data_IF_945472539003
#
_entry.id   IF_945472539003
#
_cell.length_a   1.000
_cell.length_b   1.000
_cell.length_c   1.000
_cell.angle_alpha   90.00
_cell.angle_beta   90.00
_cell.angle_gamma   90.00
#
_symmetry.space_group_name_H-M   'P 1'
#
loop_
_entity.id
_entity.type
_entity.pdbx_description
1 polymer ?
#
# COMPACT_ATOMS: atom_id res chain seq x y z
N UNK A 1 -8.99 -22.87 -28.87
CA UNK A 1 -8.39 -22.58 -27.81
C UNK A 1 -8.37 -20.75 -27.60
N UNK A 2 -8.68 -20.01 -27.13
CA UNK A 2 -8.56 -18.70 -26.40
C UNK A 2 -6.88 -18.50 -26.49
N UNK A 3 -6.83 -17.52 -27.02
CA UNK A 3 -5.26 -16.97 -27.08
C UNK A 3 -4.55 -16.45 -25.76
N UNK A 4 -3.43 -16.92 -25.02
CA UNK A 4 -3.25 -16.17 -24.13
C UNK A 4 -3.33 -14.83 -23.94
N UNK A 5 -2.80 -14.01 -25.29
CA UNK A 5 -2.77 -12.62 -25.37
C UNK A 5 -4.20 -11.65 -25.93
N UNK A 6 -5.10 -12.14 -25.00
CA UNK A 6 -5.95 -10.94 -25.05
C UNK A 6 -6.30 -9.75 -24.41
N UNK A 7 -5.59 -8.77 -24.79
CA UNK A 7 -5.67 -7.77 -23.98
C UNK A 7 -6.86 -7.32 -23.01
N UNK A 8 -8.09 -7.65 -23.45
CA UNK A 8 -9.44 -7.34 -22.56
C UNK A 8 -9.66 -8.44 -21.68
N UNK A 9 -9.20 -9.16 -21.24
CA UNK A 9 -9.59 -9.99 -20.27
C UNK A 9 -8.33 -9.73 -19.23
N UNK A 10 -9.05 -10.26 -17.85
CA UNK A 10 -8.75 -9.95 -16.68
C UNK A 10 -7.67 -10.93 -16.44
N UNK A 11 -6.43 -10.56 -15.46
CA UNK A 11 -5.77 -11.72 -15.42
C UNK A 11 -6.25 -12.84 -14.27
N UNK A 12 -5.62 -13.80 -14.00
CA UNK A 12 -6.56 -14.97 -13.23
C UNK A 12 -6.16 -13.99 -11.36
N UNK A 13 -4.82 -13.62 -11.55
CA UNK A 13 -5.06 -12.35 -10.24
C UNK A 13 -6.17 -11.12 -9.60
N UNK A 14 -6.20 -10.34 -10.66
CA UNK A 14 -7.52 -9.38 -10.77
C UNK A 14 -8.52 -10.25 -10.86
N UNK A 15 -8.69 -11.17 -11.58
CA UNK A 15 -10.21 -12.10 -11.33
C UNK A 15 -10.63 -12.22 -9.94
N UNK A 16 -9.44 -12.84 -9.08
CA UNK A 16 -9.38 -13.43 -8.02
C UNK A 16 -9.12 -11.99 -7.05
N UNK A 17 -8.81 -10.47 -7.16
CA UNK A 17 -8.94 -9.66 -6.47
C UNK A 17 -10.78 -9.40 -6.23
N UNK A 18 -11.10 -9.07 -7.97
CA UNK A 18 -12.64 -8.69 -8.07
C UNK A 18 -13.68 -10.01 -7.61
N UNK A 19 -13.33 -11.06 -7.36
CA UNK A 19 -13.90 -12.54 -6.43
C UNK A 19 -14.09 -12.40 -5.39
N UNK A 20 -12.70 -11.64 -4.40
CA UNK A 20 -12.79 -11.28 -2.96
C UNK A 20 -14.08 -10.42 -2.38
N UNK A 21 -13.99 -9.27 -3.50
CA UNK A 21 -14.94 -8.36 -2.77
C UNK A 21 -16.41 -8.87 -2.34
N UNK A 22 -16.70 -7.94 -1.45
CA UNK A 22 -18.03 -8.67 -0.77
C UNK A 22 -18.44 -7.44 -0.19
N UNK A 23 -19.58 -7.93 0.41
CA UNK A 23 -20.47 -6.76 1.93
C UNK A 23 -19.30 -6.13 2.54
N UNK A 24 -18.30 -7.08 3.31
CA UNK A 24 -17.11 -6.50 3.51
C UNK A 24 -15.58 -6.08 3.49
N UNK A 25 -15.71 -6.30 2.21
CA UNK A 25 -14.68 -6.20 1.15
C UNK A 25 -14.60 -5.25 0.03
N UNK A 26 -14.22 -4.15 0.21
CA UNK A 26 -14.45 -2.97 -1.18
C UNK A 26 -13.76 -3.61 -2.03
N UNK A 27 -12.50 -4.03 -1.95
CA UNK A 27 -11.88 -4.31 -2.98
C UNK A 27 -10.83 -2.97 -3.49
N UNK A 28 -10.91 -1.91 -3.09
CA UNK A 28 -9.93 -0.49 -3.59
C UNK A 28 -8.42 -0.18 -2.81
N UNK A 29 -8.09 0.40 -2.94
CA UNK A 29 -6.94 1.27 -2.47
C UNK A 29 -7.15 2.61 -2.31
N UNK A 30 -7.29 3.27 -1.44
CA UNK A 30 -7.16 4.92 -1.30
C UNK A 30 -6.06 5.68 -1.07
N UNK A 31 -5.41 6.62 -1.96
CA UNK A 31 -4.57 8.02 -1.82
C UNK A 31 -5.19 9.00 -1.49
N UNK A 32 -4.74 9.76 -0.37
CA UNK A 32 -4.62 10.82 0.05
C UNK A 32 -4.01 12.13 -0.37
N UNK A 33 -4.46 12.85 -1.32
CA UNK A 33 -3.48 13.98 -1.74
C UNK A 33 -3.94 15.03 -1.13
N UNK A 34 -3.11 15.42 -0.21
CA UNK A 34 -3.17 17.06 0.54
C UNK A 34 -2.75 18.39 -0.07
N UNK A 35 -3.46 18.96 -0.50
CA UNK A 35 -2.65 20.23 -1.52
C UNK A 35 -2.70 21.26 0.04
N UNK A 36 -1.47 22.52 -0.77
CA UNK A 36 -1.45 23.53 -0.20
C UNK A 36 -2.59 24.37 0.06
N UNK A 37 -3.22 25.36 0.29
CA UNK A 37 -3.95 26.69 0.83
C UNK A 37 -3.60 27.19 -0.87
N UNK A 38 -4.66 27.78 -1.50
CA UNK A 38 -4.86 28.11 -2.77
C UNK A 38 -5.52 29.65 -2.57
N UNK A 39 -5.29 30.28 -3.61
CA UNK A 39 -6.35 31.67 -3.63
C UNK A 39 -7.74 31.47 -3.92
N UNK A 40 -8.20 30.26 -3.62
CA UNK A 40 -9.90 30.17 -3.85
C UNK A 40 -9.86 28.43 -3.73
N UNK A 41 -10.84 27.93 -3.99
CA UNK A 41 -11.34 27.09 -3.49
C UNK A 41 -10.69 26.25 -5.23
N UNK A 42 -10.43 24.78 -5.11
CA UNK A 42 -9.69 24.14 -6.52
C UNK A 42 -11.13 23.93 -7.21
N UNK A 43 -10.58 24.40 -8.51
CA UNK A 43 -11.65 24.40 -9.46
C UNK A 43 -12.10 23.00 -10.57
N UNK A 44 -13.34 22.62 -10.00
CA UNK A 44 -13.53 21.26 -10.34
C UNK A 44 -13.89 21.04 -11.75
N UNK A 45 -13.98 22.02 -12.23
CA UNK A 45 -14.44 21.88 -14.29
C UNK A 45 -12.82 21.67 -14.75
N UNK A 46 -11.87 22.96 -14.39
CA UNK A 46 -10.47 22.76 -14.64
C UNK A 46 -10.25 21.59 -14.57
N UNK A 47 -10.27 20.76 -13.24
CA UNK A 47 -9.15 19.41 -13.08
C UNK A 47 -9.86 18.43 -13.71
N UNK A 48 -11.48 18.51 -13.96
CA UNK A 48 -12.45 17.42 -14.99
C UNK A 48 -11.74 17.05 -16.54
N UNK A 49 -11.36 18.41 -16.58
CA UNK A 49 -10.87 18.45 -18.45
C UNK A 49 -9.59 18.20 -18.33
N UNK A 50 -8.34 18.94 -17.36
CA UNK A 50 -7.02 18.44 -17.30
C UNK A 50 -7.45 16.94 -16.90
N UNK A 51 -7.43 16.20 -16.48
CA UNK A 51 -7.93 14.72 -15.85
C UNK A 51 -8.55 13.83 -17.04
N UNK A 52 -9.62 14.30 -18.11
CA UNK A 52 -10.07 14.04 -19.16
C UNK A 52 -8.96 13.80 -20.44
N UNK A 53 -7.96 14.88 -20.36
CA UNK A 53 -6.99 15.15 -21.50
C UNK A 53 -6.23 14.10 -21.40
N UNK A 54 -5.83 13.36 -20.34
CA UNK A 54 -4.76 12.81 -19.96
C UNK A 54 -5.61 11.37 -19.83
N UNK A 55 -6.56 10.77 -19.73
CA UNK A 55 -7.16 9.44 -20.11
C UNK A 55 -7.00 8.80 -20.90
N UNK A 56 -7.02 9.26 -22.53
CA UNK A 56 -6.14 8.19 -23.41
C UNK A 56 -4.96 7.59 -23.49
N UNK A 57 -4.20 8.29 -22.42
CA UNK A 57 -2.87 7.18 -22.24
C UNK A 57 -2.76 6.45 -21.15
N UNK A 58 -4.05 6.25 -20.62
CA UNK A 58 -4.32 4.94 -19.50
C UNK A 58 -6.49 4.31 -20.21
N UNK A 59 -5.88 3.02 -20.73
CA UNK A 59 -6.87 2.80 -21.31
C UNK A 59 -8.35 2.07 -20.21
N UNK A 60 -7.25 1.71 -20.15
CA UNK A 60 -8.51 0.79 -18.36
C UNK A 60 -9.08 2.26 -17.80
N UNK A 61 -8.59 3.13 -18.09
CA UNK A 61 -9.87 4.38 -17.15
C UNK A 61 -10.80 4.64 -17.82
N UNK A 62 -11.20 3.85 -18.64
CA UNK A 62 -12.49 4.04 -19.92
C UNK A 62 -13.17 2.99 -19.81
N UNK A 63 -12.48 1.97 -19.04
CA UNK A 63 -13.23 0.47 -19.44
C UNK A 63 -14.03 0.36 -17.82
N UNK A 64 -15.17 -0.54 -17.81
CA UNK A 64 -15.33 -1.26 -16.82
C UNK A 64 -15.26 -3.07 -17.10
N UNK A 65 -15.58 -3.42 -16.00
CA UNK A 65 -15.65 -5.16 -15.58
C UNK A 65 -16.92 -5.30 -16.37
N UNK A 66 -16.62 -6.47 -17.14
CA UNK A 66 -18.17 -7.22 -17.23
C UNK A 66 -18.12 -8.22 -16.95
N UNK A 67 -18.63 -9.05 -16.21
CA UNK A 67 -18.95 -10.55 -15.12
C UNK A 67 -20.47 -10.84 -15.84
N UNK A 68 -20.86 -10.82 -17.06
CA UNK A 68 -21.87 -11.58 -17.62
C UNK A 68 -21.78 -12.66 -18.49
N UNK A 69 -20.24 -12.95 -18.75
CA UNK A 69 -19.93 -13.80 -19.33
C UNK A 69 -19.14 -15.48 -18.32
N UNK A 70 -18.60 -16.17 -18.70
CA UNK A 70 -18.00 -17.28 -18.15
C UNK A 70 -16.50 -16.38 -17.29
N UNK A 71 -16.14 -15.64 -17.75
CA UNK A 71 -14.88 -14.82 -17.49
C UNK A 71 -15.04 -13.39 -17.38
N UNK A 72 -14.47 -13.06 -16.62
CA UNK A 72 -14.63 -11.62 -15.97
C UNK A 72 -13.52 -10.96 -17.41
N UNK A 73 -14.16 -9.96 -18.25
CA UNK A 73 -13.45 -9.02 -19.16
C UNK A 73 -13.98 -6.96 -19.05
N UNK A 74 -12.55 -6.62 -19.60
CA UNK A 74 -13.00 -5.30 -19.57
C UNK A 74 -13.44 -5.17 -20.57
N UNK A 75 -14.70 -4.05 -20.54
CA UNK A 75 -14.63 -4.02 -21.58
C UNK A 75 -15.52 -1.72 -21.88
N UNK A 76 -15.18 -1.53 -22.86
CA UNK A 76 -15.68 -0.06 -22.59
C UNK A 76 -16.81 0.28 -22.19
N UNK A 77 -16.80 1.46 -21.23
CA UNK A 77 -17.82 2.33 -20.56
C UNK A 77 -18.50 2.57 -21.74
N UNK A 78 -20.35 2.39 -21.88
CA UNK A 78 -20.70 2.78 -22.64
C UNK A 78 -21.29 4.31 -22.48
N UNK A 79 -21.30 5.11 -21.46
CA UNK A 79 -21.55 6.53 -21.55
C UNK A 79 -20.15 6.47 -20.42
N UNK A 80 -18.92 7.04 -20.69
CA UNK A 80 -18.40 7.57 -19.90
C UNK A 80 -18.53 9.13 -19.77
N UNK A 81 -18.58 9.49 -18.04
CA UNK A 81 -19.01 11.07 -18.03
C UNK A 81 -17.82 11.04 -17.07
N UNK A 82 -16.89 12.08 -16.89
CA UNK A 82 -15.80 12.31 -16.34
C UNK A 82 -16.49 12.86 -14.58
N UNK A 83 -17.21 13.97 -15.02
CA UNK A 83 -17.95 14.52 -13.78
C UNK A 83 -18.34 13.26 -12.57
N UNK A 84 -18.28 11.54 -13.28
CA UNK A 84 -18.87 10.91 -12.27
C UNK A 84 -17.78 10.09 -11.50
N UNK A 85 -16.90 10.42 -12.11
CA UNK A 85 -14.34 9.82 -11.63
C UNK A 85 -14.25 11.14 -10.87
N UNK A 86 -14.52 12.25 -11.26
CA UNK A 86 -13.61 13.52 -10.68
C UNK A 86 -15.11 14.62 -10.11
N UNK A 87 -15.29 14.53 -8.88
CA UNK A 87 -15.87 15.45 -8.09
C UNK A 87 -15.77 15.46 -6.92
N UNK A 88 -16.53 16.98 -6.78
CA UNK A 88 -16.60 17.85 -5.16
C UNK A 88 -17.30 16.77 -4.01
N UNK A 89 -16.81 16.33 -3.06
CA UNK A 89 -17.96 15.65 -2.27
C UNK A 89 -17.82 16.68 -1.28
N UNK A 90 -19.09 17.11 -1.40
CA UNK A 90 -19.81 17.90 -0.37
C UNK A 90 -19.89 17.10 1.07
N UNK A 91 -18.77 17.92 2.20
CA UNK A 91 -18.44 17.45 3.67
C UNK A 91 -19.39 19.06 4.10
N UNK A 92 -20.38 18.26 4.85
CA UNK A 92 -20.89 19.62 5.68
C UNK A 92 -19.96 19.66 6.70
N UNK A 93 -19.05 20.90 7.21
CA UNK A 93 -18.62 21.50 8.16
C UNK A 93 -16.72 20.01 8.40
N UNK A 94 -17.04 20.46 7.27
CA UNK A 94 -14.90 19.64 6.72
C UNK A 94 -13.94 20.37 7.22
N UNK A 95 -13.82 21.32 8.31
CA UNK A 95 -12.89 22.11 8.91
C UNK A 95 -11.84 21.83 9.37
N UNK A 96 -11.35 20.07 9.70
CA UNK A 96 -10.20 20.16 10.44
C UNK A 96 -9.52 19.00 9.67
N UNK A 97 -8.02 18.50 10.26
CA UNK A 97 -7.68 17.49 9.52
C UNK A 97 -8.26 16.13 9.96
N UNK A 98 -9.15 16.31 11.71
CA UNK A 98 -9.88 14.95 12.29
C UNK A 98 -11.45 15.22 11.25
N UNK A 99 -11.80 16.08 10.74
CA UNK A 99 -13.07 15.87 9.98
C UNK A 99 -12.32 15.00 8.39
N UNK A 100 -11.72 15.55 7.95
CA UNK A 100 -11.19 15.19 6.54
C UNK A 100 -10.73 13.83 6.74
N UNK A 101 -9.96 13.44 8.28
CA UNK A 101 -9.83 11.82 8.20
C UNK A 101 -11.04 10.95 8.51
N UNK A 102 -11.99 11.56 9.07
CA UNK A 102 -13.71 11.31 8.94
C UNK A 102 -13.92 11.12 7.39
N UNK A 103 -13.98 12.03 6.79
CA UNK A 103 -14.73 11.69 5.82
C UNK A 103 -13.64 10.75 4.66
N UNK A 104 -12.79 10.64 4.80
CA UNK A 104 -11.85 9.41 3.66
C UNK A 104 -12.12 8.09 4.51
N UNK A 105 -12.66 8.04 5.43
CA UNK A 105 -12.37 6.95 6.41
C UNK A 105 -14.40 6.17 5.85
N UNK A 106 -15.56 7.58 5.49
CA UNK A 106 -16.22 6.99 4.83
C UNK A 106 -16.00 6.15 3.24
N UNK A 107 -15.27 7.63 2.50
CA UNK A 107 -15.11 6.88 1.74
C UNK A 107 -14.27 5.34 1.10
N UNK A 108 -13.29 4.80 2.46
CA UNK A 108 -12.64 3.85 2.50
C UNK A 108 -13.56 2.45 2.95
N UNK A 109 -14.87 2.20 3.03
CA UNK A 109 -16.06 1.95 3.44
C UNK A 109 -16.81 1.42 2.17
N UNK A 110 -17.11 2.46 1.37
CA UNK A 110 -18.20 2.91 0.15
C UNK A 110 -17.35 1.87 -0.97
N UNK A 111 -17.99 1.01 -1.06
CA UNK A 111 -17.55 0.52 -2.79
C UNK A 111 -17.56 0.81 -3.86
N UNK A 112 -17.24 1.04 -5.02
CA UNK A 112 -16.97 1.31 -6.46
C UNK A 112 -17.83 0.99 -7.23
N UNK A 113 -18.26 1.93 -7.85
CA UNK A 113 -19.68 1.26 -8.58
C UNK A 113 -18.95 0.68 -9.48
N UNK A 114 -19.47 -0.93 -9.57
CA UNK A 114 -19.13 -1.88 -10.90
C UNK A 114 -19.54 -1.66 -12.54
N UNK A 115 -20.51 -0.77 -12.23
CA UNK A 115 -21.16 -0.15 -13.84
C UNK A 115 -20.48 0.43 -14.53
N UNK A 116 -19.60 1.23 -14.14
CA UNK A 116 -18.65 2.29 -14.17
C UNK A 116 -16.72 1.48 -14.52
N UNK A 117 -16.06 2.61 -14.48
CA UNK A 117 -14.72 2.14 -14.47
C UNK A 117 -14.31 2.13 -12.77
N UNK A 118 -13.29 1.85 -12.11
CA UNK A 118 -13.07 1.34 -11.08
C UNK A 118 -12.41 2.08 -10.82
N UNK A 119 -12.20 3.49 -10.51
CA UNK A 119 -11.67 5.02 -9.68
C UNK A 119 -12.47 6.00 -9.72
N UNK A 120 -12.18 6.95 -8.72
CA UNK A 120 -12.78 7.67 -8.21
C UNK A 120 -11.49 8.79 -7.48
N UNK A 121 -11.79 10.36 -8.47
CA UNK A 121 -11.23 11.16 -6.82
C UNK A 121 -12.14 12.21 -6.75
N UNK A 122 -12.14 12.42 -5.68
CA UNK A 122 -13.05 12.72 -4.73
C UNK A 122 -12.43 13.97 -3.78
N UNK A 123 -12.18 15.55 -4.25
CA UNK A 123 -12.14 16.34 -3.38
C UNK A 123 -13.07 16.30 -2.53
N UNK A 124 -12.30 17.44 -1.10
CA UNK A 124 -12.82 17.17 -0.23
C UNK A 124 -12.18 18.56 0.48
N UNK A 125 -12.93 19.76 1.02
CA UNK A 125 -12.36 20.90 1.60
C UNK A 125 -13.38 22.05 1.04
N UNK A 126 -12.76 23.38 1.12
CA UNK A 126 -11.30 23.79 1.84
C UNK A 126 -11.68 23.75 3.04
N UNK A 127 -9.99 23.18 3.68
CA UNK A 127 -10.13 23.40 5.23
C UNK A 127 -10.45 24.35 6.05
N UNK A 128 -10.15 25.09 7.11
CA UNK A 128 -9.94 25.95 8.07
C UNK A 128 -8.63 26.73 7.30
N UNK A 129 -7.52 26.18 7.26
CA UNK A 129 -5.96 26.68 7.13
C UNK A 129 -6.11 26.61 5.44
N UNK A 130 -7.46 26.56 4.48
CA UNK A 130 -7.37 26.49 3.42
C UNK A 130 -6.39 25.83 2.34
N UNK A 131 -6.14 24.66 3.23
CA UNK A 131 -5.70 23.23 2.10
C UNK A 131 -6.97 22.55 1.76
N UNK A 132 -6.57 21.81 0.69
CA UNK A 132 -7.65 20.99 0.38
C UNK A 132 -6.96 19.50 -0.03
N UNK A 133 -8.23 18.52 -0.24
CA UNK A 133 -7.36 17.27 -0.01
C UNK A 133 -8.63 16.38 -1.64
N UNK A 134 -7.60 15.54 -2.16
CA UNK A 134 -8.21 14.68 -3.39
C UNK A 134 -8.00 13.56 -2.60
N UNK A 135 -9.01 12.25 -2.54
CA UNK A 135 -8.91 11.38 -2.22
C UNK A 135 -8.98 10.52 -3.51
N UNK A 136 -8.25 9.58 -3.67
CA UNK A 136 -8.09 9.09 -5.24
C UNK A 136 -8.33 7.38 -4.58
N UNK A 137 -9.04 7.13 -5.05
CA UNK A 137 -10.13 5.40 -4.99
C UNK A 137 -9.46 4.89 -6.33
N UNK A 138 -9.23 3.57 -6.19
CA UNK A 138 -8.67 2.75 -7.24
C UNK A 138 -8.87 1.49 -7.00
N UNK A 139 -9.69 0.50 -7.65
CA UNK A 139 -9.90 -0.73 -7.08
C UNK A 139 -8.72 -1.56 -7.65
N UNK A 140 -8.18 -2.17 -6.82
CA UNK A 140 -6.87 -3.28 -6.58
C UNK A 140 -6.87 -4.45 -8.23
N UNK A 141 -8.15 -4.65 -8.36
CA UNK A 141 -7.96 -5.00 -9.80
C UNK A 141 -7.93 -4.61 -11.14
N UNK A 142 -8.34 -3.19 -10.69
CA UNK A 142 -7.36 -2.06 -11.86
C UNK A 142 -5.99 -1.79 -11.85
N UNK A 143 -5.62 -1.81 -10.93
CA UNK A 143 -3.77 -1.17 -10.75
C UNK A 143 -3.64 -1.86 -8.64
N UNK A 144 -2.69 -2.05 -8.84
CA UNK A 144 -1.79 -2.25 -7.70
C UNK A 144 -0.99 -1.10 -7.35
N UNK A 145 -0.23 -1.37 -6.20
CA UNK A 145 0.14 -0.06 -5.59
C UNK A 145 1.03 0.72 -6.11
N UNK A 146 1.79 -0.13 -7.35
CA UNK A 146 3.30 0.60 -8.23
C UNK A 146 2.43 1.25 -9.60
N UNK A 147 1.10 0.35 -9.67
CA UNK A 147 0.19 0.74 -10.54
C UNK A 147 -0.80 1.73 -10.67
N UNK A 148 -1.35 1.79 -9.60
CA UNK A 148 -1.72 3.09 -8.67
C UNK A 148 -1.01 4.26 -9.23
N UNK A 149 0.30 4.20 -8.64
CA UNK A 149 0.97 5.65 -8.50
C UNK A 149 1.81 6.08 -9.79
N UNK A 150 1.70 5.16 -10.61
CA UNK A 150 2.00 5.38 -12.40
C UNK A 150 0.66 6.08 -12.43
N UNK A 151 -0.62 5.55 -12.67
CA UNK A 151 -1.69 6.07 -13.02
C UNK A 151 -1.87 7.78 -12.45
N UNK A 152 -1.47 7.91 -11.01
CA UNK A 152 -1.62 9.11 -10.51
C UNK A 152 -0.68 9.67 -11.93
N UNK A 153 0.47 9.59 -11.59
CA UNK A 153 1.45 10.17 -12.60
C UNK A 153 1.08 10.62 -14.32
N UNK A 154 0.11 9.55 -14.84
CA UNK A 154 -0.27 9.20 -15.86
C UNK A 154 -1.40 10.80 -16.23
N UNK A 155 -2.28 11.04 -15.29
CA UNK A 155 -3.67 11.39 -15.01
C UNK A 155 -3.51 13.01 -14.39
N UNK A 156 -3.03 12.70 -12.89
CA UNK A 156 -3.41 13.70 -11.82
C UNK A 156 -2.48 14.52 -11.75
N UNK A 157 -1.13 14.61 -11.87
CA UNK A 157 -0.16 15.60 -11.20
C UNK A 157 0.18 16.45 -12.54
N UNK A 158 0.65 17.73 -12.53
CA UNK A 158 0.46 18.83 -13.15
C UNK A 158 1.88 18.14 -13.97
N UNK A 159 2.15 18.91 -15.64
CA UNK A 159 3.16 18.10 -16.03
C UNK A 159 4.15 18.71 -15.51
N UNK A 160 5.44 18.20 -15.29
CA UNK A 160 6.58 18.49 -15.24
C UNK A 160 7.59 18.82 -16.28
N UNK A 161 8.67 19.47 -16.40
CA UNK A 161 9.65 19.09 -17.25
C UNK A 161 10.57 18.58 -17.02
N UNK A 162 10.93 16.99 -17.96
CA UNK A 162 11.52 16.00 -17.20
C UNK A 162 12.48 15.80 -16.57
N UNK A 163 12.89 14.81 -15.61
CA UNK A 163 14.04 14.97 -14.64
C UNK A 163 15.15 14.58 -15.22
N UNK A 164 15.89 15.54 -14.89
CA UNK A 164 17.46 15.59 -15.28
C UNK A 164 18.12 14.04 -15.55
N UNK A 165 18.89 13.66 -16.58
CA UNK A 165 18.84 12.29 -16.89
C UNK A 165 19.69 11.79 -15.71
N UNK A 166 20.45 12.64 -15.12
CA UNK A 166 20.73 11.90 -13.79
C UNK A 166 20.16 11.04 -12.46
N UNK A 167 18.41 11.46 -12.50
CA UNK A 167 17.63 10.84 -11.62
C UNK A 167 17.20 9.26 -12.30
N UNK A 168 17.51 8.77 -13.35
CA UNK A 168 17.04 7.27 -14.07
C UNK A 168 18.06 6.48 -13.33
N UNK A 169 19.50 6.86 -13.22
CA UNK A 169 20.49 6.04 -12.82
C UNK A 169 20.89 5.64 -11.22
N UNK A 170 20.01 5.02 -10.52
CA UNK A 170 20.70 4.36 -9.21
C UNK A 170 20.85 2.90 -9.83
N UNK A 171 22.29 2.22 -8.75
CA UNK A 171 22.44 1.12 -9.59
C UNK A 171 21.93 -0.06 -8.47
N UNK A 172 21.39 -0.99 -9.74
CA UNK A 172 20.15 -2.45 -9.25
C UNK A 172 21.10 -2.45 -8.43
N UNK A 173 20.82 -2.99 -7.13
CA UNK A 173 20.93 -4.42 -6.83
C UNK A 173 21.25 -5.49 -7.89
N UNK A 174 22.21 -6.28 -7.69
CA UNK A 174 22.79 -7.46 -8.79
C UNK A 174 21.64 -8.26 -8.99
N UNK A 175 20.61 -8.43 -9.76
CA UNK A 175 20.17 -9.35 -10.39
C UNK A 175 20.50 -10.57 -9.68
N UNK A 176 19.27 -11.51 -9.47
CA UNK A 176 19.50 -12.82 -9.10
C UNK A 176 20.54 -13.76 -10.25
N UNK A 177 21.49 -13.80 -10.22
CA UNK A 177 22.20 -15.35 -10.86
C UNK A 177 20.91 -16.35 -10.75
N UNK A 178 20.75 -16.54 -12.71
CA UNK A 178 20.18 -17.87 -12.78
C UNK A 178 21.19 -18.82 -11.79
N UNK A 179 20.00 -19.60 -11.11
CA UNK A 179 20.47 -20.70 -10.30
C UNK A 179 19.59 -21.76 -11.27
N UNK A 180 20.49 -22.99 -11.82
CA UNK A 180 19.62 -23.76 -11.94
C UNK A 180 18.94 -24.51 -11.20
N UNK A 181 17.62 -25.17 -11.99
CA UNK A 181 16.65 -25.78 -11.55
C UNK A 181 16.36 -26.59 -9.74
N UNK A 182 17.86 -27.79 -10.16
CA UNK A 182 18.28 -28.17 -9.34
C UNK A 182 18.46 -27.54 -7.30
N UNK A 183 19.06 -26.37 -7.24
CA UNK A 183 19.07 -25.82 -6.26
C UNK A 183 17.58 -25.27 -5.21
N UNK A 184 16.60 -25.03 -6.57
CA UNK A 184 15.62 -24.30 -6.12
C UNK A 184 14.79 -25.18 -5.61
N UNK A 185 14.31 -26.59 -6.01
CA UNK A 185 13.61 -27.92 -5.50
C UNK A 185 14.20 -28.59 -4.33
N UNK A 186 15.68 -28.10 -4.18
CA UNK A 186 15.59 -28.60 -2.33
C UNK A 186 15.59 -27.29 -1.31
N UNK A 187 15.37 -25.80 -1.85
CA UNK A 187 15.41 -24.84 -0.87
C UNK A 187 13.73 -24.67 -0.61
N UNK A 188 12.78 -24.91 -1.65
CA UNK A 188 11.38 -25.15 -1.34
C UNK A 188 10.92 -25.31 -0.03
N UNK A 189 11.87 -26.92 0.68
CA UNK A 189 11.05 -27.14 1.82
C UNK A 189 11.32 -26.42 2.80
N UNK A 190 12.69 -25.69 2.75
CA UNK A 190 13.36 -25.15 3.69
C UNK A 190 12.58 -23.51 3.88
N UNK A 191 12.00 -23.03 3.26
CA UNK A 191 10.98 -21.75 3.07
C UNK A 191 9.80 -22.19 3.78
N UNK A 192 9.23 -23.10 3.30
CA UNK A 192 7.44 -23.84 4.00
C UNK A 192 8.01 -24.19 5.34
N UNK A 193 9.01 -24.93 5.94
CA UNK A 193 9.29 -25.15 6.79
C UNK A 193 9.85 -24.20 8.10
N UNK A 194 10.43 -22.70 7.53
CA UNK A 194 10.23 -21.83 8.13
C UNK A 194 9.05 -21.64 8.60
N UNK A 195 7.97 -21.21 7.76
CA UNK A 195 6.82 -20.34 7.89
C UNK A 195 5.99 -21.21 8.42
N UNK A 196 5.84 -22.61 8.27
CA UNK A 196 5.28 -23.47 8.88
C UNK A 196 5.75 -23.72 10.81
N UNK A 197 6.76 -23.47 10.80
CA UNK A 197 7.42 -23.62 12.47
C UNK A 197 7.31 -22.50 12.96
N UNK A 198 6.67 -21.28 12.98
CA UNK A 198 6.17 -20.35 13.45
C UNK A 198 5.40 -20.54 14.10
N UNK A 199 4.96 -20.51 15.62
CA UNK A 199 4.04 -20.23 16.50
C UNK A 199 3.39 -18.95 16.25
N UNK A 200 2.54 -18.33 15.40
CA UNK A 200 2.32 -17.12 15.38
C UNK A 200 1.53 -16.75 16.84
N UNK A 201 1.62 -15.67 17.35
CA UNK A 201 0.98 -15.35 18.40
C UNK A 201 0.20 -14.46 17.76
N UNK A 202 -1.18 -14.75 18.49
CA UNK A 202 -2.53 -13.98 18.47
C UNK A 202 -2.41 -12.50 18.80
N UNK A 203 -2.78 -11.44 18.17
CA UNK A 203 -2.47 -10.38 18.31
C UNK A 203 -4.14 -10.12 18.45
N UNK A 204 -4.19 -8.87 18.83
CA UNK A 204 -6.12 -8.75 19.37
C UNK A 204 -6.57 -7.76 17.83
N UNK A 205 -6.01 -7.93 16.96
CA UNK A 205 -6.62 -7.73 15.24
C UNK A 205 -6.21 -9.11 14.48
N UNK A 206 -5.93 -9.75 15.01
CA UNK A 206 -6.79 -11.68 14.32
C UNK A 206 -8.04 -11.50 14.85
N UNK A 207 -8.86 -11.01 13.96
CA UNK A 207 -10.62 -11.20 14.11
C UNK A 207 -10.95 -11.11 13.00
N UNK A 208 -12.22 -11.83 13.10
CA UNK A 208 -13.23 -10.89 11.98
C UNK A 208 -13.60 -9.52 11.75
N UNK A 209 -13.64 -9.17 10.91
CA UNK A 209 -14.10 -7.54 10.34
C UNK A 209 -15.07 -7.37 9.99
N UNK A 210 -15.33 -6.07 9.75
CA UNK A 210 -17.02 -5.87 9.42
C UNK A 210 -16.85 -4.82 8.00
N UNK A 211 -17.78 -4.43 7.63
CA UNK A 211 -17.50 -3.22 6.47
C UNK A 211 -17.03 -1.71 6.80
N UNK A 212 -17.27 -1.52 8.17
CA UNK A 212 -16.58 -0.19 8.24
C UNK A 212 -15.39 0.06 8.62
N UNK A 213 -14.73 1.36 8.14
CA UNK A 213 -13.30 1.76 8.01
C UNK A 213 -13.11 2.38 8.84
N UNK A 214 -11.83 2.65 9.19
CA UNK A 214 -11.30 3.95 10.30
C UNK A 214 -10.07 4.49 9.81
N UNK A 215 -9.74 5.27 9.60
CA UNK A 215 -8.55 5.84 8.74
C UNK A 215 -7.65 6.91 9.51
N UNK A 216 -6.14 6.78 10.02
CA UNK A 216 -5.49 7.89 10.77
C UNK A 216 -4.16 7.64 9.63
N UNK A 217 -3.57 9.05 10.18
CA UNK A 217 -2.31 9.34 9.25
C UNK A 217 -1.47 9.37 10.04
N UNK A 218 0.12 9.26 9.44
CA UNK A 218 1.40 9.79 10.29
C UNK A 218 2.11 9.98 9.24
N UNK A 219 3.19 11.17 9.70
CA UNK A 219 4.23 11.66 8.47
C UNK A 219 5.57 11.38 8.96
N UNK A 220 6.91 11.18 8.61
CA UNK A 220 8.32 10.83 8.94
C UNK A 220 8.98 11.55 7.74
N UNK A 221 10.20 12.59 8.04
CA UNK A 221 10.59 12.89 6.61
C UNK A 221 11.63 12.06 6.42
N UNK A 222 11.63 11.81 4.91
CA UNK A 222 12.63 10.56 4.36
C UNK A 222 14.14 10.74 4.77
N UNK A 223 14.46 11.85 5.13
CA UNK A 223 15.68 12.32 4.69
C UNK A 223 16.18 12.20 6.53
N UNK A 224 15.72 11.98 7.65
CA UNK A 224 15.65 11.59 8.72
C UNK A 224 15.76 9.90 8.90
N UNK A 225 14.82 9.51 8.16
CA UNK A 225 14.58 7.61 8.08
C UNK A 225 16.00 7.57 7.28
N UNK A 226 16.70 7.96 5.88
CA UNK A 226 17.51 7.89 5.27
C UNK A 226 18.91 8.17 6.36
N UNK A 227 19.22 9.22 7.47
CA UNK A 227 19.94 9.31 8.30
C UNK A 227 20.16 8.18 9.26
N UNK A 228 19.12 8.36 9.93
CA UNK A 228 18.87 6.90 11.37
C UNK A 228 19.22 5.38 10.58
N UNK A 229 18.86 5.14 9.26
CA UNK A 229 19.23 3.59 8.45
C UNK A 229 21.15 4.16 8.40
N UNK A 230 21.49 5.02 8.17
CA UNK A 230 23.17 4.93 8.05
C UNK A 230 23.58 5.55 8.80
N UNK A 231 23.17 5.39 9.87
CA UNK A 231 24.23 5.70 11.29
C UNK A 231 24.15 4.35 12.17
N UNK A 232 23.34 3.39 11.71
CA UNK A 232 23.73 2.26 12.06
C UNK A 232 24.98 1.35 11.80
N UNK A 233 25.59 0.32 12.38
CA UNK A 233 26.67 -0.81 11.81
C UNK A 233 26.46 -1.35 10.59
N UNK A 234 25.38 -1.65 10.52
CA UNK A 234 25.09 -2.40 9.40
C UNK A 234 24.16 -2.15 8.68
N UNK A 235 23.83 -0.50 8.68
CA UNK A 235 22.92 0.14 7.52
C UNK A 235 21.60 -0.05 7.86
N UNK A 236 20.77 0.05 7.68
CA UNK A 236 19.55 -0.18 7.90
C UNK A 236 18.70 0.17 6.92
N UNK A 237 18.10 -0.32 5.69
CA UNK A 237 17.05 0.27 4.90
C UNK A 237 15.80 1.63 5.29
N UNK A 238 15.66 2.51 4.73
CA UNK A 238 14.64 2.91 4.57
C UNK A 238 13.00 2.19 5.22
N UNK A 239 13.33 1.04 4.78
CA UNK A 239 11.89 0.25 5.08
C UNK A 239 12.19 -0.78 6.42
N UNK A 240 13.47 -1.12 6.70
CA UNK A 240 13.57 -1.22 8.32
C UNK A 240 13.49 -0.17 9.36
N UNK A 241 13.84 1.10 8.83
CA UNK A 241 13.35 2.10 10.04
C UNK A 241 11.78 2.65 10.05
N UNK A 242 11.30 2.14 8.99
CA UNK A 242 9.69 2.13 8.75
C UNK A 242 9.20 0.86 9.61
N UNK A 243 9.71 -0.15 9.79
CA UNK A 243 9.22 -1.20 10.61
C UNK A 243 9.27 -0.65 11.95
N UNK A 244 10.68 -0.12 12.45
CA UNK A 244 11.06 -0.02 13.60
C UNK A 244 10.17 1.03 14.34
N UNK A 245 9.99 2.04 13.34
CA UNK A 245 8.78 3.15 14.07
C UNK A 245 7.18 2.99 14.50
N UNK A 246 6.73 1.76 13.87
CA UNK A 246 5.66 1.12 13.38
C UNK A 246 5.45 0.35 14.60
N UNK A 247 6.51 -0.86 14.38
CA UNK A 247 6.63 -1.57 15.89
C UNK A 247 6.74 -0.75 16.86
N UNK A 248 7.37 0.44 17.18
CA UNK A 248 7.50 0.70 18.14
C UNK A 248 6.44 1.39 19.17
N UNK A 249 5.44 2.34 17.80
CA UNK A 249 3.90 2.70 18.28
C UNK A 249 2.85 1.52 18.23
N UNK A 250 3.33 0.35 17.96
CA UNK A 250 2.14 -0.81 17.95
C UNK A 250 2.64 -1.20 19.31
N UNK A 251 4.00 -1.01 19.71
CA UNK A 251 4.38 -1.39 21.38
C UNK A 251 3.86 -0.28 22.35
N UNK A 252 3.56 0.79 21.65
CA UNK A 252 3.03 1.77 23.09
C UNK A 252 1.47 1.38 23.08
N UNK A 253 0.73 1.67 22.04
CA UNK A 253 -0.54 1.67 21.62
C UNK A 253 -0.92 0.25 21.84
N UNK A 254 -0.50 -0.87 22.19
CA UNK A 254 -1.24 -2.34 22.80
C UNK A 254 -0.60 -2.05 24.13
N UNK A 255 0.26 -1.58 24.66
CA UNK A 255 0.66 -1.82 25.98
C UNK A 255 1.05 -2.49 26.53
N UNK A 256 0.40 -3.25 27.93
CA UNK A 256 0.59 -4.56 28.48
C UNK A 256 -0.31 -5.54 27.82
N UNK A 257 -1.42 -5.52 26.79
CA UNK A 257 -1.68 -6.81 25.58
C UNK A 257 -0.82 -6.97 24.38
N UNK A 258 0.43 -6.06 24.57
CA UNK A 258 1.28 -6.39 23.22
C UNK A 258 2.01 -7.66 23.54
N UNK A 259 1.67 -8.31 22.96
CA UNK A 259 2.73 -9.60 22.52
C UNK A 259 3.99 -9.34 22.15
N UNK A 260 5.26 -9.96 22.72
CA UNK A 260 6.84 -9.91 22.52
C UNK A 260 6.91 -9.49 21.47
N UNK A 261 6.40 -10.28 20.45
CA UNK A 261 6.67 -10.59 18.87
C UNK A 261 5.24 -10.54 18.51
N UNK A 262 5.44 -9.74 16.87
CA UNK A 262 4.30 -9.48 16.11
C UNK A 262 4.87 -9.86 14.42
N UNK A 263 3.83 -10.67 14.12
CA UNK A 263 4.39 -11.12 12.59
C UNK A 263 4.19 -10.22 11.95
N UNK A 264 4.81 -9.31 10.82
CA UNK A 264 4.05 -8.46 9.76
C UNK A 264 4.53 -9.03 8.54
N UNK A 265 3.76 -8.97 7.91
CA UNK A 265 3.31 -9.27 6.22
C UNK A 265 3.73 -8.40 5.70
N UNK A 266 5.09 -8.10 5.00
CA UNK A 266 5.64 -6.99 3.77
C UNK A 266 5.66 -7.80 2.39
N UNK A 267 4.63 -7.03 1.32
CA UNK A 267 4.81 -6.85 -0.15
C UNK A 267 6.29 -6.84 -0.79
N UNK A 268 6.32 -7.51 -1.43
CA UNK A 268 8.25 -7.41 -1.91
C UNK A 268 7.71 -7.42 -3.63
N UNK A 269 7.64 -6.43 -4.46
CA UNK A 269 7.80 -6.17 -5.94
C UNK A 269 8.60 -7.36 -6.40
N UNK A 270 8.14 -8.36 -7.20
CA UNK A 270 8.82 -9.21 -8.01
C UNK A 270 9.62 -8.43 -9.67
N UNK A 271 8.75 -6.96 -9.67
CA UNK A 271 8.92 -6.34 -10.95
C UNK A 271 10.45 -6.15 -11.22
N UNK A 272 11.20 -6.84 -12.46
CA UNK A 272 12.55 -6.37 -12.64
C UNK A 272 12.63 -4.91 -13.23
N UNK A 273 13.02 -4.27 -12.93
CA UNK A 273 13.50 -2.44 -13.65
C UNK A 273 13.82 -2.65 -15.15
N UNK A 274 13.86 -3.73 -15.89
CA UNK A 274 13.86 -3.60 -17.45
C UNK A 274 12.37 -4.03 -18.01
N UNK A 275 11.32 -4.30 -17.56
CA UNK A 275 10.12 -4.63 -17.87
C UNK A 275 9.41 -3.51 -18.19
N UNK A 276 8.91 -3.47 -19.62
CA UNK A 276 8.44 -2.20 -20.03
C UNK A 276 7.11 -2.17 -19.58
N UNK A 277 6.84 -1.10 -19.74
CA UNK A 277 5.78 0.43 -18.98
C UNK A 277 4.01 -0.66 -18.96
N UNK A 278 4.29 -1.37 -20.38
CA UNK A 278 3.24 -2.12 -20.38
C UNK A 278 2.57 -3.16 -19.35
N UNK A 279 3.58 -3.62 -18.97
CA UNK A 279 3.21 -5.11 -17.92
C UNK A 279 2.67 -4.65 -17.19
N UNK A 280 1.42 -4.79 -16.87
CA UNK A 280 0.75 -4.14 -15.78
C UNK A 280 0.13 -5.58 -14.97
N UNK A 281 0.57 -6.52 -14.66
CA UNK A 281 0.30 -7.80 -14.17
C UNK A 281 0.84 -7.91 -12.78
N UNK A 282 -0.08 -7.91 -11.92
CA UNK A 282 0.12 -8.30 -10.35
C UNK A 282 1.35 -9.32 -9.84
N UNK A 283 2.62 -8.88 -9.95
CA UNK A 283 3.59 -10.19 -9.20
C UNK A 283 4.35 -9.59 -8.25
N UNK A 284 3.56 -9.22 -7.15
CA UNK A 284 3.24 -8.96 -5.93
C UNK A 284 3.78 -10.42 -5.05
N UNK A 285 4.69 -10.52 -4.46
CA UNK A 285 4.91 -11.88 -3.29
C UNK A 285 5.47 -11.22 -2.15
N UNK A 286 5.45 -11.98 -0.98
CA UNK A 286 5.61 -11.23 0.28
C UNK A 286 6.61 -11.76 1.43
N UNK A 287 6.75 -11.61 2.51
CA UNK A 287 7.96 -11.47 3.23
C UNK A 287 7.44 -11.67 4.75
N UNK A 288 7.61 -12.35 5.17
CA UNK A 288 7.07 -12.02 6.69
C UNK A 288 7.92 -12.12 8.01
N UNK A 289 8.26 -10.57 8.61
CA UNK A 289 9.19 -10.46 9.51
C UNK A 289 8.21 -10.23 10.77
N UNK A 290 8.85 -10.40 12.49
CA UNK A 290 8.70 -10.83 13.30
C UNK A 290 9.47 -8.99 13.70
N UNK A 291 8.46 -8.36 14.24
CA UNK A 291 8.30 -7.02 14.72
C UNK A 291 8.47 -7.14 16.62
N UNK A 292 9.71 -6.92 17.08
CA UNK A 292 10.62 -7.52 18.49
C UNK A 292 9.71 -5.93 19.52
N UNK A 293 8.24 -6.49 19.46
CA UNK A 293 7.31 -5.47 20.19
C UNK A 293 8.02 -5.43 21.71
N UNK A 294 8.31 -6.71 22.18
CA UNK A 294 9.03 -6.56 23.71
C UNK A 294 10.68 -5.85 23.79
N UNK A 295 11.39 -4.98 22.66
CA UNK A 295 12.53 -4.50 22.78
C UNK A 295 11.94 -3.18 22.71
N UNK A 296 12.46 -2.77 24.12
CA UNK A 296 12.37 -1.38 24.70
C UNK A 296 13.05 -0.29 24.35
N UNK A 297 14.28 -0.76 23.97
CA UNK A 297 15.44 0.21 23.00
C UNK A 297 14.89 0.27 21.50
N UNK A 298 14.85 1.98 21.31
CA UNK A 298 14.79 1.58 19.44
C UNK A 298 15.67 1.35 18.86
N UNK A 299 16.87 1.53 19.08
CA UNK A 299 17.87 1.25 18.50
C UNK A 299 18.32 -0.44 18.20
N UNK A 300 18.16 -1.18 19.22
CA UNK A 300 17.75 -2.56 19.55
C UNK A 300 16.85 -3.07 18.38
N UNK A 301 15.64 -2.23 18.69
CA UNK A 301 14.47 -3.16 17.45
C UNK A 301 14.77 -2.30 16.39
N UNK A 302 15.54 -1.49 16.03
CA UNK A 302 16.10 -1.33 14.55
C UNK A 302 16.96 -2.34 14.46
N UNK A 303 17.74 -2.58 14.85
CA UNK A 303 19.05 -3.80 14.69
C UNK A 303 18.40 -5.37 14.80
N UNK A 304 17.48 -5.41 15.25
CA UNK A 304 17.02 -6.82 15.09
C UNK A 304 16.18 -6.89 13.83
N UNK A 305 15.07 -5.83 13.74
CA UNK A 305 14.13 -5.73 12.26
C UNK A 305 15.30 -5.81 11.04
N UNK A 306 16.47 -5.00 11.27
CA UNK A 306 17.21 -5.25 9.81
C UNK A 306 17.85 -6.35 9.81
N UNK A 307 18.16 -6.96 10.75
CA UNK A 307 19.01 -8.47 10.47
C UNK A 307 18.09 -9.33 9.64
N UNK A 308 16.46 -9.35 10.64
CA UNK A 308 16.17 -10.13 10.05
C UNK A 308 15.67 -10.23 8.72
N UNK A 309 15.21 -8.52 8.06
CA UNK A 309 14.96 -8.41 6.83
C UNK A 309 16.43 -8.82 5.82
N UNK A 310 17.43 -8.33 6.16
CA UNK A 310 18.49 -8.56 5.75
C UNK A 310 18.57 -10.34 5.30
N UNK A 311 18.56 -10.88 6.41
CA UNK A 311 18.78 -12.37 6.66
C UNK A 311 17.36 -12.84 5.60
N UNK A 312 16.27 -12.16 5.42
CA UNK A 312 15.68 -12.81 4.87
C UNK A 312 15.60 -12.71 3.51
N UNK A 313 15.89 -11.58 2.89
CA UNK A 313 16.52 -10.76 1.67
C UNK A 313 17.78 -11.79 0.92
N UNK A 314 18.34 -12.42 1.66
CA UNK A 314 19.49 -12.81 1.41
C UNK A 314 19.54 -14.69 0.78
N UNK A 315 18.30 -15.10 2.04
CA UNK A 315 17.91 -16.70 1.50
C UNK A 315 17.09 -16.61 0.22
N UNK A 316 16.76 -15.31 -0.45
CA UNK A 316 15.21 -15.28 -1.23
C UNK A 316 13.89 -15.74 -1.08
N UNK A 317 13.54 -15.57 0.13
CA UNK A 317 12.49 -16.07 0.72
C UNK A 317 11.11 -16.09 -0.17
N UNK A 318 10.94 -14.36 -0.70
CA UNK A 318 10.06 -13.96 -1.00
C UNK A 318 9.66 -14.58 -2.89
N UNK A 319 11.06 -15.05 -3.22
CA UNK A 319 11.04 -15.46 -4.60
C UNK A 319 10.77 -16.70 -4.70
N UNK A 320 11.28 -17.99 -3.25
CA UNK A 320 10.37 -19.02 -2.81
C UNK A 320 9.40 -18.80 -2.54
N UNK A 321 8.80 -18.31 -2.15
CA UNK A 321 7.24 -18.39 -1.76
C UNK A 321 6.34 -18.33 -2.81
N UNK A 322 6.74 -17.11 -3.91
CA UNK A 322 6.24 -16.84 -5.17
C UNK A 322 6.02 -17.57 -5.83
N UNK A 323 7.10 -18.70 -6.19
CA UNK A 323 7.23 -20.03 -6.88
C UNK A 323 6.01 -21.12 -6.56
N UNK A 324 6.55 -21.54 -5.16
CA UNK A 324 5.49 -21.83 -4.42
C UNK A 324 4.25 -22.01 -4.18
N UNK A 325 3.37 -21.14 -4.01
CA UNK A 325 2.30 -20.73 -4.61
C UNK A 325 1.80 -20.81 -5.91
N UNK A 326 2.50 -20.24 -6.83
CA UNK A 326 1.89 -20.30 -8.12
C UNK A 326 2.45 -22.06 -8.59
N UNK A 327 2.54 -23.07 -8.00
CA UNK A 327 2.92 -24.14 -8.05
C UNK A 327 2.11 -24.93 -7.64
N UNK A 328 1.61 -24.62 -6.35
CA UNK A 328 0.38 -25.15 -5.42
C UNK A 328 -0.61 -24.72 -6.21
N UNK A 329 -0.87 -23.15 -6.58
CA UNK A 329 -2.29 -23.00 -7.09
C UNK A 329 -2.57 -23.64 -8.58
N UNK A 330 -1.68 -24.66 -9.59
CA UNK A 330 -1.84 -25.19 -10.27
C UNK A 330 -2.47 -26.69 -9.84
N UNK A 331 -2.64 -26.98 -8.84
CA UNK A 331 -2.54 -28.66 -8.08
C UNK A 331 -4.26 -27.83 -7.60
N UNK A 332 -5.17 -28.39 -8.73
CA UNK A 332 -6.53 -28.11 -7.88
C UNK A 332 -7.47 -28.80 -6.64
N UNK A 333 -6.75 -29.58 -5.95
CA UNK A 333 -6.88 -30.20 -4.70
C UNK A 333 -6.25 -29.71 -3.62
N UNK A 334 -4.98 -28.68 -3.70
CA UNK A 334 -4.32 -28.20 -2.89
C UNK A 334 -5.01 -26.82 -2.38
N UNK A 335 -5.98 -26.16 -3.22
CA UNK A 335 -6.56 -25.20 -3.47
C UNK A 335 -6.64 -24.53 -1.82
N UNK A 336 -7.64 -25.06 -1.62
CA UNK A 336 -8.60 -24.94 -0.46
C UNK A 336 -8.15 -25.09 1.21
N UNK A 337 -6.84 -25.75 1.24
CA UNK A 337 -6.00 -25.49 2.45
C UNK A 337 -5.27 -24.82 2.32
N UNK A 338 -4.15 -24.46 1.05
CA UNK A 338 -3.34 -23.15 1.08
C UNK A 338 -4.36 -22.00 0.90
N UNK A 339 -5.15 -22.05 0.44
CA UNK A 339 -6.62 -20.54 0.70
C UNK A 339 -6.57 -20.01 2.23
N UNK A 340 -6.90 -21.79 3.21
CA UNK A 340 -7.32 -21.44 4.19
C UNK A 340 -5.43 -21.41 5.17
N UNK A 341 -4.86 -21.31 4.96
CA UNK A 341 -3.59 -20.89 5.37
C UNK A 341 -3.45 -19.53 5.03
N UNK A 342 -3.39 -19.42 3.60
CA UNK A 342 -2.90 -17.55 3.35
C UNK A 342 -3.92 -16.88 3.99
N UNK A 343 -3.40 -15.74 4.24
CA UNK A 343 -4.35 -15.06 4.83
C UNK A 343 -4.67 -14.97 6.51
N UNK A 344 -4.16 -16.32 7.16
CA UNK A 344 -4.85 -16.61 8.40
C UNK A 344 -3.98 -15.85 9.84
N UNK A 345 -4.48 -15.93 10.77
CA UNK A 345 -3.99 -15.64 12.26
C UNK A 345 -2.56 -15.76 12.42
N UNK A 346 -2.29 -17.07 11.88
CA UNK A 346 -0.95 -18.18 12.18
C UNK A 346 -0.37 -17.96 11.01
N UNK A 347 -0.33 -16.80 9.92
CA UNK A 347 0.93 -16.78 8.89
C UNK A 347 1.04 -15.51 9.15
N UNK A 348 0.44 -14.27 9.80
CA UNK A 348 0.86 -12.68 10.00
C UNK A 348 -0.33 -12.44 10.89
N UNK A 349 -0.23 -11.25 11.63
CA UNK A 349 -1.02 -10.62 11.98
C UNK A 349 -1.63 -9.22 11.75
N UNK A 350 -0.52 -8.67 10.64
CA UNK A 350 -0.83 -7.06 9.98
C UNK A 350 0.42 -7.23 9.00
N UNK A 351 -0.26 -6.58 8.09
CA UNK A 351 -0.07 -6.18 6.55
C UNK A 351 0.44 -4.49 6.92
N UNK A 352 2.18 -4.78 5.84
CA UNK A 352 2.76 -3.24 6.30
C UNK A 352 3.59 -3.02 4.78
N UNK A 353 3.07 -2.34 4.04
CA UNK A 353 2.99 -2.35 1.98
C UNK A 353 4.13 -0.43 2.66
N UNK A 354 5.25 -0.64 1.97
CA UNK A 354 5.62 0.62 1.22
C UNK A 354 6.05 0.43 -0.11
N UNK A 355 5.17 1.58 -0.74
CA UNK A 355 5.43 1.82 -2.17
C UNK A 355 5.84 2.98 -2.34
N UNK A 356 7.15 3.12 -3.35
CA UNK A 356 7.48 4.73 -3.55
C UNK A 356 6.65 5.57 -4.46
N UNK A 357 6.54 6.75 -4.07
CA UNK A 357 5.55 7.63 -4.47
C UNK A 357 6.94 8.39 -5.29
N UNK A 358 6.36 9.42 -5.89
CA UNK A 358 6.81 10.87 -6.58
C UNK A 358 8.39 11.33 -5.89
N UNK A 359 9.59 11.36 -6.66
CA UNK A 359 10.70 11.84 -5.89
C UNK A 359 11.26 12.95 -5.97
N UNK A 360 10.52 13.95 -6.64
CA UNK A 360 10.38 15.24 -6.93
C UNK A 360 9.00 16.02 -6.53
N UNK A 361 8.92 16.89 -5.94
CA UNK A 361 7.59 17.93 -5.58
C UNK A 361 6.89 17.56 -6.69
N UNK A 362 5.40 17.19 -6.67
CA UNK A 362 4.94 17.52 -7.39
C UNK A 362 3.67 18.10 -6.74
N UNK A 363 2.28 18.57 -7.90
CA UNK A 363 1.30 19.21 -8.03
C UNK A 363 0.15 19.03 -8.48
N UNK A 364 -1.17 19.49 -8.34
CA UNK A 364 -2.48 19.31 -8.96
C UNK A 364 -2.77 20.44 -8.76
N UNK A 365 -3.25 20.96 -11.19
CA UNK A 365 -3.86 22.36 -10.72
C UNK A 365 -3.44 23.64 -10.21
N UNK A 366 -1.55 23.47 -10.49
CA UNK A 366 -0.70 24.57 -9.73
C UNK A 366 -0.36 24.60 -8.33
N UNK A 367 -1.67 23.69 -7.46
CA UNK A 367 -1.14 23.61 -5.90
C UNK A 367 0.25 22.76 -6.16
N UNK A 368 1.12 22.34 -4.88
CA UNK A 368 2.04 21.46 -4.25
C UNK A 368 1.06 20.80 -3.81
N UNK A 369 1.61 19.41 -3.70
CA UNK A 369 1.13 18.26 -2.90
C UNK A 369 2.06 18.42 -1.47
N UNK A 370 1.66 18.63 -0.51
CA UNK A 370 2.30 18.55 1.00
C UNK A 370 1.90 17.54 1.64
N UNK A 371 1.19 16.71 1.19
CA UNK A 371 1.44 15.37 1.55
C UNK A 371 0.49 14.18 0.78
N UNK A 372 1.15 13.05 0.78
CA UNK A 372 0.57 11.99 -0.26
C UNK A 372 0.54 10.76 0.64
N UNK A 373 -0.70 10.45 1.37
CA UNK A 373 -0.90 8.86 2.35
C UNK A 373 -1.77 7.99 1.29
N UNK A 374 -0.55 6.38 1.16
CA UNK A 374 -2.01 5.50 0.83
C UNK A 374 -3.08 4.59 1.82
N UNK A 375 -3.73 4.37 1.69
CA UNK A 375 -4.30 3.27 2.70
C UNK A 375 -4.37 1.60 1.61
N UNK A 376 -4.55 1.13 2.10
CA UNK A 376 -5.26 -0.52 1.83
C UNK A 376 -6.37 -0.76 3.04
N UNK A 377 -7.13 -1.25 2.12
CA UNK A 377 -8.26 -2.30 3.30
C UNK A 377 -7.65 -3.55 4.05
N UNK A 378 -7.74 -3.84 5.19
CA UNK A 378 -7.37 -5.17 6.25
C UNK A 378 -7.86 -6.01 5.51
N UNK A 379 -7.51 -7.20 5.35
CA UNK A 379 -7.95 -8.32 4.95
C UNK A 379 -8.74 -8.92 5.82
N UNK A 380 -9.64 -10.09 5.72
CA UNK A 380 -10.76 -10.68 6.13
C UNK A 380 -10.38 -10.90 7.53
N UNK A 381 -9.39 -11.54 8.43
CA UNK A 381 -9.24 -12.00 9.66
C UNK A 381 -8.12 -10.87 10.39
N UNK A 382 -7.62 -10.05 9.72
CA UNK A 382 -6.80 -8.97 10.80
C UNK A 382 -7.47 -7.52 10.30
N UNK A 383 -7.80 -6.76 11.52
CA UNK A 383 -8.71 -5.80 11.89
C UNK A 383 -7.54 -4.67 11.41
N UNK A 384 -6.18 -4.50 10.93
CA UNK A 384 -5.15 -3.78 10.82
C UNK A 384 -4.40 -3.60 9.44
N UNK A 385 -4.41 -2.98 8.84
CA UNK A 385 -3.47 -2.40 7.86
C UNK A 385 -2.90 -1.51 7.85
N UNK A 386 -1.37 -1.51 7.05
CA UNK A 386 -0.30 -0.31 7.36
C UNK A 386 0.13 -0.07 6.18
N UNK A 387 -0.28 0.86 5.29
CA UNK A 387 0.66 1.43 4.40
C UNK A 387 1.56 2.62 3.95
N UNK A 388 2.30 2.61 3.68
CA UNK A 388 3.30 3.76 3.42
C UNK A 388 3.77 4.08 1.80
N UNK A 389 3.71 5.22 2.05
CA UNK A 389 4.01 5.98 0.47
C UNK A 389 4.95 7.34 0.57
N UNK A 390 6.18 7.10 0.27
CA UNK A 390 7.05 8.56 -0.35
C UNK A 390 6.30 9.43 -1.23
N UNK A 391 6.83 10.84 -0.91
CA UNK A 391 6.34 11.83 -1.63
C UNK A 391 7.13 13.02 -1.31
N UNK A 392 8.61 13.13 -2.23
CA UNK A 392 9.01 14.44 -2.12
C UNK A 392 10.10 15.32 -1.46
N UNK A 393 10.06 14.05 -0.11
CA UNK A 393 10.74 14.29 1.25
C UNK A 393 10.38 13.21 1.82
N UNK A 394 9.10 13.23 2.29
CA UNK A 394 8.25 12.80 3.23
C UNK A 394 7.99 11.29 3.04
N UNK A 395 7.68 10.60 3.86
CA UNK A 395 6.64 8.96 3.78
C UNK A 395 5.34 9.25 4.91
N UNK A 396 4.46 9.06 4.07
CA UNK A 396 3.11 9.07 4.59
C UNK A 396 2.90 8.09 4.77
N UNK A 397 2.26 7.32 5.92
CA UNK A 397 1.93 6.60 6.65
C UNK A 397 0.23 6.37 6.59
N UNK A 398 -0.15 5.59 6.42
CA UNK A 398 -2.01 5.48 6.37
C UNK A 398 -1.81 4.06 7.07
N UNK A 399 -2.98 4.15 8.08
CA UNK A 399 -3.45 3.21 9.08
C UNK A 399 -4.92 3.37 8.90
N UNK A 400 -5.55 1.85 8.48
CA UNK A 400 -6.93 1.09 8.01
C UNK A 400 -6.98 0.28 9.00
N UNK A 401 -8.08 0.56 9.77
CA UNK A 401 -8.64 -0.10 10.79
C UNK A 401 -9.98 -0.82 10.61
N UNK A 402 -10.41 -1.90 10.74
CA UNK A 402 -12.32 -2.13 11.44
C UNK A 402 -12.40 -0.98 12.84
N UNK A 403 -12.77 -0.13 13.07
CA UNK A 403 -12.84 0.64 14.78
C UNK A 403 -14.30 -0.28 15.62
N UNK A 404 -15.01 -1.11 14.83
CA UNK A 404 -15.58 -2.20 15.55
C UNK A 404 -14.70 -2.98 16.49
N UNK A 405 -13.02 -3.36 15.84
CA UNK A 405 -12.50 -4.35 16.37
C UNK A 405 -11.46 -3.70 16.83
N UNK A 406 -10.80 -2.35 16.41
CA UNK A 406 -9.93 -1.43 16.83
C UNK A 406 -9.78 0.04 17.09
N UNK A 407 -10.60 0.62 18.19
CA UNK A 407 -11.22 2.03 18.63
C UNK A 407 -9.77 2.45 18.11
N UNK A 408 -10.25 4.23 18.10
CA UNK A 408 -9.08 5.02 18.09
C UNK A 408 -7.64 4.81 17.41
N UNK A 409 -8.00 4.57 16.18
CA UNK A 409 -6.33 4.48 15.41
C UNK A 409 -6.01 6.03 15.18
N UNK A 410 -6.53 6.85 15.78
CA UNK A 410 -5.50 8.29 15.79
C UNK A 410 -4.73 7.78 16.32
N UNK A 411 -4.85 7.43 17.56
CA UNK A 411 -3.91 6.96 19.18
C UNK A 411 -2.14 6.31 18.77
N UNK A 412 -3.07 5.51 17.40
CA UNK A 412 -2.10 4.88 17.26
C UNK A 412 -0.85 5.35 15.71
N UNK A 413 -2.11 6.30 15.39
CA UNK A 413 -1.20 7.52 14.80
C UNK A 413 0.10 8.12 15.33
N UNK A 414 -0.64 8.80 16.29
CA UNK A 414 0.42 9.38 17.54
C UNK A 414 1.63 8.54 17.57
N UNK A 415 1.25 7.47 18.41
CA UNK A 415 2.40 6.53 19.16
C UNK A 415 3.62 6.32 17.51
N UNK A 416 2.64 6.05 16.73
CA UNK A 416 4.03 5.81 15.51
C UNK A 416 5.05 7.22 15.13
N UNK A 417 4.10 8.64 15.36
CA UNK A 417 4.93 9.74 15.44
C UNK A 417 5.88 10.04 16.51
N UNK A 418 5.57 9.53 17.70
CA UNK A 418 6.18 9.36 18.92
C UNK A 418 7.76 8.45 19.08
N UNK A 419 6.98 7.62 18.08
CA UNK A 419 8.33 6.30 18.13
C UNK A 419 9.06 7.11 17.14
N UNK A 420 9.12 7.66 15.71
CA UNK A 420 9.58 8.36 15.41
C UNK A 420 10.61 9.04 15.55
N UNK A 421 10.22 9.67 16.52
CA UNK A 421 10.53 11.17 17.41
C UNK A 421 11.60 10.38 18.35
N UNK A 422 11.36 9.76 19.45
CA UNK A 422 12.34 8.58 19.61
C UNK A 422 13.71 7.74 19.40
N UNK A 423 13.23 7.56 17.91
CA UNK A 423 14.14 6.80 17.29
C UNK A 423 15.19 7.38 16.89
N UNK A 424 14.45 8.35 15.97
CA UNK A 424 15.41 9.77 15.68
C UNK A 424 16.37 9.89 16.79
N UNK A 425 15.98 10.48 17.69
CA UNK A 425 16.98 11.40 19.16
C UNK A 425 17.98 10.42 19.50
N UNK A 426 17.38 9.08 19.45
CA UNK A 426 18.58 8.00 19.77
C UNK A 426 19.62 7.93 18.76
N UNK A 427 19.41 7.89 17.60
CA UNK A 427 19.76 7.49 16.35
C UNK A 427 21.29 8.72 15.99
N UNK A 428 20.01 10.17 15.83
CA UNK A 428 20.91 11.10 15.65
C UNK A 428 21.03 12.69 16.33
N UNK A 429 20.14 12.37 17.62
CA UNK A 429 19.74 13.70 18.30
C UNK A 429 21.32 14.47 19.59
N UNK A 430 22.31 13.57 19.28
CA UNK A 430 23.68 14.02 19.42
C UNK A 430 24.70 14.48 18.45
N UNK A 431 24.12 15.18 16.97
CA UNK A 431 25.16 15.70 16.34
C UNK A 431 24.89 17.07 15.85
#
# INVERSE_FOLDING_TARGET
>A
MPREDDPDRLSADDAHILGVESAVITGHTLKLVVLEPGAGPLDIDALQAAVATRLPTQPRATQRVDTSGPEPRWVQAGEFNIGDHVRLRTTPNCVSRADLWKAVSELMSEHLDRGRPLWTFDVIGPLADGSEAIAVRIHHAMADGIAGVRFLHAVLWDPHPEPPERARARPGLRGPTERGPFIEAVRMPGALLRELGHRGSRSPFDCTITGSRELAFAVAPLADLKAIGGSRPAHATVNDVLLAIVAGGLREWLGHTASRHLRAQIPVSLHHRDEVASDLGNRDSFMNVDLPLGEADPLARLDRISAETGQRKQLGDAEELYDLFHALGRLKHVDSAVKRFAGSAKEFSVSISNVPGPVIPVGVAGRRVLNLFSSSEPALHHALRISAISCAGDIGIGLCVDPTALPEVTRLADAIEDSYAELRSAAIGGR
#
